data_IF_350023622490
#
_entry.id   IF_350023622490
#
_cell.length_a   1.000
_cell.length_b   1.000
_cell.length_c   1.000
_cell.angle_alpha   90.00
_cell.angle_beta   90.00
_cell.angle_gamma   90.00
#
_symmetry.space_group_name_H-M   'P 1'
#
loop_
_entity.id
_entity.type
_entity.pdbx_description
1 polymer ?
#
# COMPACT_ATOMS: atom_id res chain seq x y z
N UNK A 1 -7.13 17.63 -27.68
CA UNK A 1 -7.31 17.28 -26.62
C UNK A 1 -8.20 17.48 -25.80
N UNK A 2 -9.45 16.40 -24.93
CA UNK A 2 -9.99 16.51 -24.16
C UNK A 2 -9.69 17.14 -22.66
N UNK A 3 -9.49 18.49 -22.34
CA UNK A 3 -9.67 18.94 -21.14
C UNK A 3 -10.35 18.88 -20.17
N UNK A 4 -10.59 17.99 -19.56
CA UNK A 4 -11.27 17.42 -18.28
C UNK A 4 -10.27 17.59 -17.25
N UNK A 5 -10.65 19.07 -16.67
CA UNK A 5 -9.90 19.52 -15.44
C UNK A 5 -10.72 18.74 -14.79
N UNK A 6 -9.76 18.17 -13.61
CA UNK A 6 -10.21 17.32 -12.22
C UNK A 6 -10.12 18.81 -11.17
N UNK A 7 -10.81 19.24 -11.25
CA UNK A 7 -11.09 19.99 -10.13
C UNK A 7 -11.23 19.57 -8.65
N UNK A 8 -10.50 19.28 -7.64
CA UNK A 8 -10.54 18.39 -6.52
C UNK A 8 -11.19 19.97 -5.79
N UNK A 9 -11.94 19.45 -4.80
CA UNK A 9 -12.53 20.38 -3.51
C UNK A 9 -11.05 20.62 -2.61
N UNK A 10 -10.93 21.65 -2.95
CA UNK A 10 -10.11 21.97 -2.16
C UNK A 10 -8.07 21.52 -2.24
N UNK A 11 -7.59 21.90 -3.15
CA UNK A 11 -6.18 21.43 -3.74
C UNK A 11 -5.31 22.23 -2.30
N UNK A 12 -4.45 21.45 -1.48
CA UNK A 12 -3.70 21.57 -0.92
C UNK A 12 -2.24 22.15 -1.32
N UNK A 13 -1.70 21.53 -2.45
CA UNK A 13 -0.44 22.37 -3.16
C UNK A 13 -0.76 22.35 -5.07
N UNK A 14 -0.98 23.60 -5.53
CA UNK A 14 -1.28 23.74 -6.62
C UNK A 14 0.08 23.83 -7.90
N UNK A 15 0.61 22.86 -9.30
CA UNK A 15 1.88 22.68 -9.64
C UNK A 15 1.33 22.68 -10.98
N UNK A 16 2.01 23.01 -11.97
CA UNK A 16 2.30 22.70 -13.07
C UNK A 16 3.14 21.67 -13.49
N UNK A 17 2.85 21.14 -14.56
CA UNK A 17 3.83 19.80 -15.56
C UNK A 17 4.36 20.38 -16.12
N UNK A 18 5.91 20.53 -16.02
CA UNK A 18 6.61 21.27 -17.50
C UNK A 18 6.74 20.70 -18.70
N UNK A 19 6.36 19.27 -18.94
CA UNK A 19 6.47 18.97 -20.11
C UNK A 19 4.61 19.37 -21.14
N UNK A 20 3.67 19.12 -20.24
CA UNK A 20 2.57 19.39 -20.81
C UNK A 20 1.85 20.85 -20.15
N UNK A 21 2.03 21.24 -19.23
CA UNK A 21 1.92 22.70 -19.04
C UNK A 21 0.17 22.40 -18.64
N UNK A 22 -0.20 21.37 -18.14
CA UNK A 22 -1.47 21.31 -17.36
C UNK A 22 -1.17 22.03 -16.30
N UNK A 23 -2.40 22.38 -15.07
CA UNK A 23 -2.51 22.68 -14.06
C UNK A 23 -2.89 21.26 -12.99
N UNK A 24 -2.50 21.08 -11.98
CA UNK A 24 -2.14 20.19 -11.01
C UNK A 24 -2.65 20.53 -9.68
N UNK A 25 -3.33 19.20 -9.12
CA UNK A 25 -3.51 19.88 -7.54
C UNK A 25 -3.32 18.56 -6.85
N UNK A 26 -2.43 18.41 -6.06
CA UNK A 26 -2.01 17.32 -4.96
C UNK A 26 -3.28 17.72 -3.80
N UNK A 27 -4.02 16.01 -3.50
CA UNK A 27 -4.57 16.18 -2.70
C UNK A 27 -4.58 15.69 -0.83
N UNK A 28 -3.13 14.99 -1.12
CA UNK A 28 -2.51 14.44 0.23
C UNK A 28 -1.24 15.35 0.26
N UNK A 29 -0.91 15.65 1.65
CA UNK A 29 0.32 16.44 1.77
C UNK A 29 1.38 15.07 2.63
N UNK A 30 2.45 15.48 2.41
CA UNK A 30 3.40 14.42 2.78
C UNK A 30 3.60 14.47 4.04
N UNK A 31 3.49 15.62 5.30
CA UNK A 31 3.12 15.21 6.66
C UNK A 31 1.66 14.68 7.13
N UNK A 32 1.43 14.31 8.33
CA UNK A 32 0.59 13.92 8.77
C UNK A 32 0.31 15.03 10.06
N UNK A 33 -1.21 15.61 9.50
CA UNK A 33 -1.78 16.31 10.43
C UNK A 33 -1.70 15.93 11.84
N UNK A 34 -2.25 16.77 13.18
CA UNK A 34 -2.14 16.67 14.26
C UNK A 34 -3.57 15.94 14.42
N UNK A 35 -4.55 16.11 13.68
CA UNK A 35 -5.64 15.21 14.02
C UNK A 35 -5.38 13.78 14.22
N UNK A 36 -5.03 13.44 12.58
CA UNK A 36 -4.27 11.92 12.20
C UNK A 36 -3.49 11.62 13.40
N UNK A 37 -2.44 12.03 13.96
CA UNK A 37 -1.88 11.36 14.93
C UNK A 37 -2.64 11.31 16.12
N UNK A 38 -3.59 12.15 16.80
CA UNK A 38 -4.40 12.02 17.54
C UNK A 38 -5.59 10.55 17.43
N UNK A 39 -5.52 10.54 16.23
CA UNK A 39 -6.50 9.13 16.18
C UNK A 39 -5.54 7.67 15.76
N UNK A 40 -4.24 8.14 15.61
CA UNK A 40 -3.35 6.87 15.38
C UNK A 40 -2.90 6.62 17.00
N UNK A 41 -2.92 7.36 17.57
CA UNK A 41 -2.42 7.10 19.01
C UNK A 41 -3.93 6.34 19.93
N UNK A 42 -5.03 6.77 19.56
CA UNK A 42 -6.06 6.44 20.42
C UNK A 42 -6.49 5.16 19.88
N UNK A 43 -6.03 4.58 18.23
CA UNK A 43 -6.36 3.67 17.81
C UNK A 43 -4.82 3.01 18.34
N UNK A 44 -3.72 2.99 18.73
CA UNK A 44 -2.76 2.34 19.25
C UNK A 44 -3.08 1.57 20.53
N UNK A 45 -3.60 2.71 21.43
CA UNK A 45 -3.98 2.50 22.83
C UNK A 45 -5.01 1.44 23.16
N UNK A 46 -6.10 1.42 22.04
CA UNK A 46 -7.39 0.41 21.86
C UNK A 46 -6.59 -1.02 21.74
N UNK A 47 -5.81 -0.70 20.91
CA UNK A 47 -5.25 -2.31 20.26
C UNK A 47 -4.40 -2.72 21.59
N UNK A 48 -3.29 -1.82 22.07
CA UNK A 48 -2.40 -2.18 23.24
C UNK A 48 -3.65 -2.73 24.70
N UNK A 49 -4.38 -1.85 24.84
CA UNK A 49 -5.46 -2.62 25.69
C UNK A 49 -5.84 -4.01 25.37
N UNK A 50 -6.15 -4.31 23.79
CA UNK A 50 -7.15 -5.25 23.67
C UNK A 50 -6.31 -6.54 23.57
N UNK A 51 -4.90 -6.24 22.85
CA UNK A 51 -3.73 -7.34 22.93
C UNK A 51 -3.03 -7.73 24.59
N UNK A 52 -3.61 -6.92 25.59
CA UNK A 52 -2.69 -6.70 26.99
C UNK A 52 -2.90 -8.15 27.59
N UNK A 53 -4.06 -8.88 27.52
CA UNK A 53 -4.37 -9.80 28.00
C UNK A 53 -3.35 -11.17 27.58
N UNK A 54 -3.09 -11.45 26.12
CA UNK A 54 -2.47 -12.32 25.39
C UNK A 54 -0.67 -12.05 25.54
N UNK A 55 0.04 -10.68 25.77
CA UNK A 55 1.29 -10.54 25.38
C UNK A 55 2.00 -9.93 26.29
N UNK A 56 0.67 -8.93 27.40
CA UNK A 56 1.19 -8.20 28.58
C UNK A 56 2.02 -6.86 28.19
N UNK A 57 3.11 -6.37 28.78
CA UNK A 57 3.65 -5.55 28.74
C UNK A 57 4.44 -5.61 26.70
N UNK A 58 4.58 -6.68 26.27
CA UNK A 58 5.20 -6.78 25.04
C UNK A 58 4.22 -6.14 24.27
N UNK A 59 2.90 -5.97 24.50
CA UNK A 59 2.24 -5.15 23.43
C UNK A 59 2.32 -3.81 23.11
N UNK A 60 3.45 -3.01 23.87
CA UNK A 60 3.45 -1.77 23.76
C UNK A 60 4.51 -1.43 22.52
N UNK A 61 5.16 -2.76 22.20
CA UNK A 61 5.35 -2.57 20.71
C UNK A 61 4.83 -2.74 19.31
N UNK A 62 3.87 -3.20 19.37
CA UNK A 62 1.93 -2.51 19.03
C UNK A 62 2.44 -0.93 17.95
N UNK A 63 2.49 -0.37 18.97
CA UNK A 63 2.17 1.38 18.54
C UNK A 63 3.69 1.52 17.51
N UNK A 64 4.50 0.86 17.54
CA UNK A 64 5.73 1.02 16.30
C UNK A 64 5.21 0.64 15.12
N UNK A 65 4.73 -0.71 15.27
CA UNK A 65 3.83 -1.17 14.33
C UNK A 65 3.18 -0.57 13.41
N UNK A 66 1.97 -0.42 14.23
CA UNK A 66 1.13 0.78 13.79
C UNK A 66 1.39 1.79 13.16
N UNK A 67 2.48 2.49 13.84
CA UNK A 67 2.75 3.95 13.50
C UNK A 67 3.48 3.86 12.09
N UNK A 68 4.58 2.91 11.87
CA UNK A 68 5.28 2.71 10.96
C UNK A 68 4.67 2.13 9.35
N UNK A 69 3.51 1.59 9.42
CA UNK A 69 2.24 1.10 8.76
C UNK A 69 1.59 2.28 8.04
N UNK A 70 1.26 3.21 9.07
CA UNK A 70 0.64 4.09 8.81
C UNK A 70 1.04 5.32 7.81
N UNK A 71 2.61 5.58 8.24
CA UNK A 71 3.76 6.56 8.11
C UNK A 71 3.81 5.61 6.36
N UNK A 72 4.23 4.41 6.46
CA UNK A 72 4.36 4.10 4.92
C UNK A 72 3.32 4.01 4.01
N UNK A 73 1.48 4.07 4.66
CA UNK A 73 1.11 4.07 3.42
C UNK A 73 0.68 5.35 2.89
N UNK A 74 0.81 6.88 3.63
CA UNK A 74 0.44 7.63 3.36
C UNK A 74 1.95 8.15 2.25
N UNK A 75 2.97 7.90 2.82
CA UNK A 75 3.86 7.94 1.65
C UNK A 75 3.86 7.10 0.63
N UNK A 76 3.03 5.85 0.13
CA UNK A 76 2.87 5.20 -0.88
C UNK A 76 1.38 5.97 -1.32
N UNK A 77 0.53 6.55 -1.01
CA UNK A 77 -0.54 7.03 -1.28
C UNK A 77 -0.46 8.36 -1.85
N UNK A 78 1.06 9.68 -1.85
CA UNK A 78 1.46 10.48 -1.75
C UNK A 78 2.69 9.98 -3.60
N UNK A 79 3.20 9.04 -3.75
CA UNK A 79 3.50 8.76 -4.46
C UNK A 79 2.75 8.13 -5.78
N UNK A 80 1.37 7.38 -5.28
CA UNK A 80 0.59 7.66 -6.39
C UNK A 80 0.22 8.73 -7.05
N UNK A 81 0.09 9.97 -6.54
CA UNK A 81 -0.99 11.31 -6.88
C UNK A 81 0.47 12.00 -7.66
N UNK A 82 1.65 11.62 -7.69
CA UNK A 82 2.68 12.32 -8.44
C UNK A 82 2.41 12.45 -9.68
N UNK A 83 2.89 11.47 -10.19
CA UNK A 83 2.83 11.24 -12.06
C UNK A 83 1.80 11.75 -12.17
N UNK A 84 1.83 12.19 -13.90
CA UNK A 84 0.86 12.83 -14.86
C UNK A 84 -0.31 11.79 -15.40
N UNK A 85 -1.26 11.84 -15.69
CA UNK A 85 -2.40 11.10 -15.83
C UNK A 85 -2.50 11.94 -17.29
N UNK A 86 -2.01 12.95 -17.49
CA UNK A 86 -1.94 13.37 -18.95
C UNK A 86 -0.49 12.99 -20.09
N UNK A 87 0.20 13.05 -19.68
CA UNK A 87 2.11 12.57 -20.21
C UNK A 87 2.63 11.62 -19.32
N UNK A 88 2.23 10.93 -18.23
CA UNK A 88 3.32 9.93 -17.65
C UNK A 88 4.56 10.82 -17.08
N UNK A 89 4.49 11.97 -17.18
CA UNK A 89 5.56 12.44 -16.40
C UNK A 89 5.91 12.52 -14.76
N UNK A 90 6.99 12.10 -14.38
CA UNK A 90 7.11 11.86 -12.73
C UNK A 90 7.95 13.11 -12.40
N UNK A 91 7.81 13.91 -11.64
CA UNK A 91 8.97 14.79 -11.32
C UNK A 91 10.10 14.56 -10.17
N UNK A 92 9.64 13.14 -9.63
CA UNK A 92 10.42 12.27 -8.56
C UNK A 92 11.33 11.79 -9.45
N UNK A 93 11.56 10.94 -10.32
CA UNK A 93 12.28 10.59 -10.93
C UNK A 93 12.84 11.50 -12.22
N UNK A 94 12.20 12.41 -12.48
CA UNK A 94 13.17 13.65 -13.36
C UNK A 94 14.36 14.45 -12.38
N UNK A 95 13.98 14.78 -11.07
CA UNK A 95 15.43 15.45 -10.18
C UNK A 95 15.86 13.93 -9.69
N UNK A 96 15.87 12.44 -10.07
CA UNK A 96 16.70 11.59 -10.10
C UNK A 96 17.95 11.13 -10.79
N UNK A 97 17.07 10.89 -12.02
CA UNK A 97 17.33 10.60 -13.42
C UNK A 97 16.21 10.48 -14.10
N UNK A 98 16.99 11.50 -15.31
CA UNK A 98 16.37 11.88 -16.39
C UNK A 98 16.19 10.96 -17.54
N UNK A 99 16.94 10.23 -17.60
CA UNK A 99 16.52 8.71 -18.16
C UNK A 99 16.00 7.83 -18.00
N UNK A 100 15.69 7.92 -16.85
CA UNK A 100 13.91 7.10 -16.54
C UNK A 100 13.13 7.60 -16.79
N UNK A 101 13.05 9.29 -16.27
CA UNK A 101 12.08 9.94 -16.77
C UNK A 101 11.48 9.69 -18.05
N UNK A 102 12.50 10.07 -19.06
CA UNK A 102 11.77 10.20 -20.32
C UNK A 102 11.45 8.39 -20.67
N UNK A 103 12.16 7.45 -20.48
CA UNK A 103 11.40 6.02 -20.43
C UNK A 103 10.15 5.89 -20.21
N UNK A 104 9.57 6.59 -19.47
CA UNK A 104 8.53 6.29 -18.49
C UNK A 104 7.25 7.29 -19.43
N UNK A 105 7.89 7.90 -20.07
CA UNK A 105 7.04 9.22 -20.45
C UNK A 105 6.85 8.26 -22.09
N UNK A 106 7.60 7.51 -22.49
CA UNK A 106 7.43 7.14 -23.87
C UNK A 106 6.86 5.66 -23.76
N UNK A 107 6.60 4.53 -22.62
CA UNK A 107 5.92 3.92 -22.23
C UNK A 107 4.87 4.35 -21.88
N UNK A 108 4.08 5.32 -20.96
CA UNK A 108 3.22 5.73 -21.34
C UNK A 108 2.37 6.32 -22.50
N UNK A 109 3.07 6.74 -23.89
CA UNK A 109 2.40 6.98 -24.98
C UNK A 109 2.10 5.79 -25.51
N UNK A 110 3.13 4.86 -25.36
CA UNK A 110 3.25 3.07 -25.68
C UNK A 110 1.84 2.82 -25.96
N UNK A 111 1.90 2.75 -24.44
CA UNK A 111 0.49 2.00 -23.88
C UNK A 111 -0.85 2.81 -24.14
N UNK A 112 -0.74 4.13 -24.20
CA UNK A 112 -1.84 4.74 -25.01
C UNK A 112 -2.69 4.56 -26.38
N UNK A 113 -1.25 4.38 -27.16
CA UNK A 113 -1.76 3.99 -28.51
C UNK A 113 -2.46 2.66 -28.75
N UNK A 114 -1.45 2.26 -28.09
CA UNK A 114 -2.26 0.34 -28.11
C UNK A 114 -3.23 -0.07 -27.31
N UNK A 115 -3.56 0.86 -26.43
CA UNK A 115 -4.87 0.80 -25.06
C UNK A 115 -5.94 1.80 -25.61
N UNK A 116 -6.46 2.03 -26.46
CA UNK A 116 -7.34 2.90 -26.81
C UNK A 116 -8.92 2.97 -26.10
N UNK A 117 -8.71 1.97 -25.24
CA UNK A 117 -10.55 2.00 -24.73
C UNK A 117 -10.67 1.70 -23.23
N UNK A 118 -9.30 1.40 -22.69
CA UNK A 118 -9.09 1.20 -20.78
C UNK A 118 -8.49 2.18 -20.12
N UNK A 119 -8.51 3.36 -20.72
CA UNK A 119 -7.82 4.73 -19.84
C UNK A 119 -8.67 5.85 -18.96
N UNK A 120 -9.11 4.77 -17.94
CA UNK A 120 -9.54 5.75 -16.19
C UNK A 120 -9.77 4.59 -15.34
N UNK A 121 -8.53 4.26 -14.64
CA UNK A 121 -8.86 3.99 -13.15
C UNK A 121 -8.44 2.37 -13.07
N UNK A 122 -7.16 1.48 -13.69
CA UNK A 122 -7.48 0.79 -12.47
C UNK A 122 -5.63 0.83 -11.86
N UNK A 123 -6.23 0.59 -10.72
CA UNK A 123 -4.79 1.01 -9.72
C UNK A 123 -4.02 0.13 -9.93
N UNK A 124 -2.91 0.15 -10.67
CA UNK A 124 -1.56 -1.08 -11.01
C UNK A 124 -1.04 -1.25 -9.39
N UNK A 125 -2.03 -2.25 -8.49
CA UNK A 125 -1.39 -3.18 -7.71
C UNK A 125 -1.22 -4.18 -7.95
N UNK A 126 0.14 -4.29 -8.35
CA UNK A 126 1.14 -5.26 -8.86
C UNK A 126 1.52 -6.31 -7.50
N UNK A 127 0.22 -6.97 -7.11
CA UNK A 127 0.11 -8.39 -6.62
C UNK A 127 0.49 -9.52 -6.77
N UNK A 128 0.90 -9.16 -8.02
CA UNK A 128 1.39 -10.60 -8.82
C UNK A 128 3.01 -11.40 -8.30
N UNK A 129 3.73 -10.49 -7.23
CA UNK A 129 5.00 -11.64 -7.16
C UNK A 129 5.06 -11.74 -5.14
N UNK A 130 4.32 -12.03 -4.58
CA UNK A 130 4.62 -12.85 -3.24
C UNK A 130 3.26 -13.78 -3.17
N UNK A 131 2.78 -14.45 -3.86
CA UNK A 131 2.05 -15.74 -3.62
C UNK A 131 3.03 -17.05 -3.84
N UNK A 132 4.65 -16.70 -3.89
CA UNK A 132 5.58 -17.96 -4.25
C UNK A 132 6.79 -17.88 -3.36
N UNK A 133 6.18 -16.93 -2.15
CA UNK A 133 7.07 -17.43 -1.12
C UNK A 133 6.23 -17.09 0.73
N UNK A 134 5.34 -17.94 0.72
CA UNK A 134 4.81 -18.40 2.14
C UNK A 134 3.97 -19.55 1.85
N UNK A 135 4.51 -20.46 0.80
CA UNK A 135 4.34 -22.38 1.22
C UNK A 135 5.34 -22.88 1.82
N UNK A 136 6.35 -22.34 2.68
CA UNK A 136 7.45 -23.48 3.19
C UNK A 136 7.44 -22.60 4.77
N UNK A 137 6.08 -22.64 4.93
CA UNK A 137 5.48 -23.27 6.74
C UNK A 137 4.56 -23.67 7.28
N UNK A 138 3.99 -24.71 6.81
CA UNK A 138 3.05 -25.33 7.89
C UNK A 138 3.35 -27.01 7.37
N UNK A 139 4.35 -27.92 7.65
CA UNK A 139 4.14 -29.26 8.13
C UNK A 139 5.10 -29.14 8.55
N UNK A 140 4.92 -28.97 10.17
CA UNK A 140 5.69 -29.61 11.22
C UNK A 140 4.71 -30.02 12.18
N UNK A 141 4.23 -31.83 11.75
CA UNK A 141 3.99 -32.56 12.81
C UNK A 141 2.36 -32.29 13.84
N UNK A 142 1.47 -32.78 13.49
CA UNK A 142 0.50 -33.51 14.28
C UNK A 142 0.53 -35.11 13.66
N UNK A 143 1.30 -35.97 14.41
CA UNK A 143 1.16 -37.01 14.27
C UNK A 143 1.43 -37.88 16.05
N UNK A 144 -0.01 -38.28 16.46
CA UNK A 144 0.05 -38.93 17.65
C UNK A 144 -0.88 -38.94 18.24
N UNK A 145 -1.81 -39.73 17.43
CA UNK A 145 -2.74 -40.84 18.01
C UNK A 145 -3.47 -41.61 17.18
N UNK A 146 -3.22 -42.85 17.20
CA UNK A 146 -3.15 -43.77 17.26
C UNK A 146 -2.61 -45.00 17.61
N UNK A 147 -3.18 -45.26 18.99
CA UNK A 147 -2.84 -46.39 19.84
C UNK A 147 -4.32 -47.18 20.43
N UNK A 148 -4.40 -48.16 19.03
CA UNK A 148 -5.88 -48.85 19.75
C UNK A 148 -6.03 -49.62 20.61
N UNK A 149 -7.74 -49.21 21.27
CA UNK A 149 -7.91 -50.07 22.05
C UNK A 149 -8.07 -51.34 21.91
N UNK A 150 -7.23 -52.88 21.58
CA UNK A 150 -7.65 -53.90 21.69
C UNK A 150 -6.75 -54.66 23.23
N UNK A 151 -7.94 -54.74 24.39
CA UNK A 151 -8.30 -56.44 24.17
C UNK A 151 -9.92 -56.13 24.97
N UNK A 152 -10.82 -57.68 25.00
CA UNK A 152 -11.96 -57.75 25.27
C UNK A 152 -11.68 -58.82 26.13
N UNK A 153 -12.10 -59.57 27.17
CA UNK A 153 -12.42 -60.11 27.71
C UNK A 153 -11.60 -61.61 27.99
N UNK A 154 -11.69 -62.40 29.17
CA UNK A 154 -12.24 -63.64 29.86
C UNK A 154 -11.93 -64.12 31.25
N UNK A 155 -12.56 -64.87 31.97
CA UNK A 155 -12.97 -65.74 32.80
C UNK A 155 -12.15 -65.34 34.17
N UNK A 156 -12.64 -65.98 35.40
CA UNK A 156 -12.67 -66.80 36.21
C UNK A 156 -11.41 -66.68 37.57
#
# INVERSE_FOLDING_TARGET
>A
MERRVYRGKRPTLEFYCPLCRSKRFLAYRSKLSRKNYAQLFTLSLVLILLCYPFMGLRALFIFFIVWGVAETILKLFFRKEIPCPYCGFDATWYKRDVRVAKRLVEEFWKNKKEGGVMASGKEGGNKKRVAAASTTATSVATTANSEENVNVTLKN
#
